data_IF_446640012686
#
_entry.id   IF_446640012686
#
_cell.length_a   1.000
_cell.length_b   1.000
_cell.length_c   1.000
_cell.angle_alpha   90.00
_cell.angle_beta   90.00
_cell.angle_gamma   90.00
#
_symmetry.space_group_name_H-M   'P 1'
#
loop_
_entity.id
_entity.type
_entity.pdbx_description
1 polymer ?
#
# COMPACT_ATOMS: atom_id res chain seq x y z
N UNK A 1 9.64 18.37 19.28
CA UNK A 1 9.23 17.30 19.57
C UNK A 1 8.52 16.87 18.24
N UNK A 2 9.10 15.63 17.73
CA UNK A 2 8.57 15.00 16.32
C UNK A 2 8.09 14.04 16.86
N UNK A 3 7.00 13.81 15.85
CA UNK A 3 5.77 13.30 16.02
C UNK A 3 6.26 11.89 14.70
N UNK A 4 6.42 10.53 15.20
CA UNK A 4 7.07 9.36 14.64
C UNK A 4 5.80 9.67 13.74
N UNK A 5 5.53 9.64 12.81
CA UNK A 5 4.30 9.22 11.84
C UNK A 5 4.74 7.95 11.35
N UNK A 6 4.35 7.09 11.96
CA UNK A 6 3.90 5.47 11.59
C UNK A 6 3.48 5.65 10.31
N UNK A 7 4.02 5.27 9.33
CA UNK A 7 3.64 4.68 8.12
C UNK A 7 1.95 3.56 7.58
N UNK A 8 0.94 3.99 7.34
CA UNK A 8 -0.29 3.16 7.41
C UNK A 8 -0.80 3.35 5.98
N UNK A 9 -0.99 2.49 5.29
CA UNK A 9 -1.73 2.06 4.31
C UNK A 9 -3.50 1.68 4.60
N UNK A 10 -4.40 2.65 4.12
CA UNK A 10 -6.03 2.13 4.33
C UNK A 10 -6.24 1.96 2.79
N UNK A 11 -6.76 0.29 3.24
CA UNK A 11 -6.82 -0.50 2.00
C UNK A 11 -8.65 0.42 1.59
N UNK A 12 -8.90 0.97 0.12
CA UNK A 12 -10.14 0.86 -0.25
C UNK A 12 -10.36 -0.73 -1.29
N UNK A 13 -10.20 -0.76 -1.89
CA UNK A 13 -10.13 -1.84 -2.65
C UNK A 13 -8.42 -3.01 -3.32
N UNK A 14 -9.18 -4.03 -3.49
CA UNK A 14 -8.17 -4.64 -4.38
C UNK A 14 -8.65 -5.45 -5.50
N UNK A 15 -7.75 -5.28 -6.32
CA UNK A 15 -7.91 -5.57 -8.05
C UNK A 15 -6.95 -6.88 -8.49
N UNK A 16 -7.78 -8.05 -9.03
CA UNK A 16 -6.44 -8.66 -9.72
C UNK A 16 -6.73 -8.67 -11.52
N UNK A 17 -5.55 -8.59 -11.95
CA UNK A 17 -5.52 -8.35 -13.50
C UNK A 17 -5.44 -9.24 -13.45
N UNK A 18 -5.59 -10.02 -14.75
CA UNK A 18 -5.76 -11.41 -16.08
C UNK A 18 -3.84 -11.04 -16.33
N UNK A 19 -3.51 -12.01 -16.10
CA UNK A 19 -2.13 -11.88 -16.64
C UNK A 19 -1.09 -11.55 -15.93
N UNK A 20 -1.26 -10.99 -14.28
CA UNK A 20 -0.06 -10.12 -13.72
C UNK A 20 -0.49 -11.32 -12.30
N UNK A 21 0.75 -11.39 -11.84
CA UNK A 21 1.03 -12.39 -10.93
C UNK A 21 1.02 -11.01 -9.70
N UNK A 22 0.93 -10.06 -9.17
CA UNK A 22 0.58 -9.11 -8.38
C UNK A 22 -0.90 -8.74 -7.90
N UNK A 23 -1.08 -8.80 -6.80
CA UNK A 23 -2.48 -8.31 -6.63
C UNK A 23 -2.22 -6.85 -6.25
N UNK A 24 -3.22 -5.60 -7.30
CA UNK A 24 -3.00 -4.31 -6.86
C UNK A 24 -3.85 -3.69 -5.93
N UNK A 25 -3.37 -3.15 -4.61
CA UNK A 25 -4.14 -2.88 -3.33
C UNK A 25 -3.86 -1.13 -4.04
N UNK A 26 -5.15 -0.73 -4.27
CA UNK A 26 -5.51 0.78 -4.21
C UNK A 26 -5.86 1.26 -2.18
N UNK A 27 -5.88 2.53 -1.78
CA UNK A 27 -5.91 3.56 -0.15
C UNK A 27 -5.13 4.58 -0.76
N UNK A 28 -5.51 4.88 0.94
CA UNK A 28 -4.89 5.89 1.45
C UNK A 28 -3.35 6.09 1.84
N UNK A 29 -2.45 6.37 1.26
CA UNK A 29 -1.32 6.22 2.28
C UNK A 29 -0.99 7.82 3.22
N UNK A 30 -0.97 7.18 4.46
CA UNK A 30 -0.76 7.99 5.64
C UNK A 30 0.89 7.64 6.00
N UNK A 31 1.36 8.86 6.23
CA UNK A 31 2.56 8.89 7.11
C UNK A 31 3.94 8.84 6.38
N UNK A 32 4.85 8.65 6.48
CA UNK A 32 6.16 7.86 5.34
C UNK A 32 5.78 7.42 3.85
N UNK A 33 6.58 8.25 3.13
CA UNK A 33 6.75 7.51 1.85
C UNK A 33 6.86 5.87 2.01
N UNK A 34 6.03 5.43 1.22
CA UNK A 34 6.25 3.85 1.09
C UNK A 34 7.83 3.45 -0.41
N UNK A 35 8.50 2.49 -0.13
CA UNK A 35 9.26 2.24 -1.39
C UNK A 35 9.30 0.83 -2.33
N UNK A 36 9.72 0.60 -3.33
CA UNK A 36 9.28 -0.38 -3.84
C UNK A 36 10.60 -1.52 -3.23
N UNK A 37 9.82 -2.90 -2.62
CA UNK A 37 10.49 -3.46 -1.60
C UNK A 37 9.98 -3.56 -0.29
N UNK A 38 9.37 -2.39 0.07
CA UNK A 38 9.51 -2.39 1.60
C UNK A 38 8.22 -3.68 2.02
N UNK A 39 7.63 -4.13 3.18
CA UNK A 39 6.82 -4.87 3.39
C UNK A 39 5.53 -4.54 4.26
N UNK A 40 4.55 -4.33 3.94
CA UNK A 40 3.36 -4.28 4.69
C UNK A 40 2.56 -5.10 4.91
N UNK A 41 2.63 -5.66 6.34
CA UNK A 41 1.84 -6.80 7.15
C UNK A 41 2.29 -8.28 6.16
N UNK A 42 3.48 -8.32 6.20
CA UNK A 42 3.70 -9.01 5.29
C UNK A 42 3.39 -9.52 3.68
N UNK A 43 2.98 -8.03 3.33
CA UNK A 43 2.63 -8.18 1.76
C UNK A 43 4.12 -7.32 1.01
N UNK A 44 4.97 -7.80 0.13
CA UNK A 44 6.13 -7.22 -0.11
C UNK A 44 5.85 -5.96 -1.60
N UNK A 45 5.95 -4.55 -1.73
CA UNK A 45 5.82 -3.61 -2.72
C UNK A 45 7.01 -4.00 -3.51
N UNK A 46 6.12 -4.08 -5.11
CA UNK A 46 6.75 -4.49 -5.96
C UNK A 46 6.37 -3.26 -7.14
N UNK A 47 5.06 -2.19 -6.71
CA UNK A 47 5.37 -0.97 -7.78
C UNK A 47 4.23 -0.14 -6.87
N UNK A 48 4.92 0.92 -7.45
CA UNK A 48 3.60 2.11 -6.53
C UNK A 48 3.51 2.91 -7.81
N UNK A 49 2.33 3.28 -7.79
CA UNK A 49 1.84 4.45 -8.86
C UNK A 49 0.83 5.58 -7.87
N UNK A 50 1.42 6.69 -7.69
CA UNK A 50 0.71 8.00 -6.72
C UNK A 50 -0.25 8.59 -7.70
N UNK A 51 -1.77 8.81 -7.25
CA UNK A 51 -2.86 9.59 -8.04
C UNK A 51 -2.84 10.94 -7.89
N UNK A 52 -1.84 11.41 -6.95
CA UNK A 52 -1.78 13.23 -6.77
C UNK A 52 -0.57 13.17 -6.06
N UNK A 53 -0.64 14.42 -7.35
CA UNK A 53 0.24 15.42 -6.60
C UNK A 53 0.33 16.38 -4.77
N UNK A 54 1.36 15.81 -4.30
CA UNK A 54 1.61 16.51 -2.89
C UNK A 54 0.54 16.45 -1.74
N UNK A 55 0.41 15.26 -1.16
CA UNK A 55 -0.57 15.08 -0.17
C UNK A 55 -0.53 13.69 0.24
N UNK A 56 -1.32 13.41 1.37
CA UNK A 56 -2.09 11.82 2.03
C UNK A 56 -2.85 11.52 0.50
N UNK A 57 -1.66 10.65 -0.09
CA UNK A 57 -2.43 10.70 -1.30
C UNK A 57 -2.89 9.25 -1.78
N UNK A 58 -4.03 9.16 -2.66
CA UNK A 58 -4.79 7.98 -3.04
C UNK A 58 -3.69 7.23 -3.75
N UNK A 59 -3.30 6.29 -3.26
CA UNK A 59 -1.83 5.19 -4.02
C UNK A 59 -2.23 3.79 -4.15
N UNK A 60 -1.83 3.52 -5.54
CA UNK A 60 -2.39 1.64 -5.78
C UNK A 60 -0.72 1.59 -5.78
N UNK A 61 -0.51 0.43 -4.84
CA UNK A 61 0.31 -0.58 -4.57
C UNK A 61 0.52 -2.33 -5.78
N UNK A 62 1.09 -2.56 -6.52
CA UNK A 62 1.05 -4.12 -6.61
C UNK A 62 1.98 -4.68 -5.45
N UNK A 63 1.59 -5.46 -4.93
CA UNK A 63 2.43 -6.56 -4.13
C UNK A 63 2.25 -7.87 -4.31
N UNK A 64 3.43 -7.98 -3.64
CA UNK A 64 3.26 -10.04 -3.61
C UNK A 64 3.18 -10.30 -2.08
N UNK A 65 2.06 -11.22 -1.98
CA UNK A 65 1.57 -11.55 -0.47
C UNK A 65 1.05 -12.93 -1.27
N UNK A 66 1.33 -13.93 0.71
CA UNK A 66 0.13 -14.98 0.30
C UNK A 66 -1.11 -14.77 1.07
N UNK A 67 -1.12 -13.40 1.97
CA UNK A 67 -2.62 -13.47 2.76
C UNK A 67 -3.45 -12.96 1.49
N UNK A 68 -4.45 -12.94 2.00
CA UNK A 68 -5.49 -11.75 1.80
C UNK A 68 -6.04 -10.49 2.33
N UNK A 69 -5.76 -9.53 1.41
CA UNK A 69 -6.44 -8.08 1.72
C UNK A 69 -7.65 -7.81 1.32
N UNK A 70 -8.55 -6.67 2.10
CA UNK A 70 -9.53 -6.70 2.27
C UNK A 70 -9.92 -5.29 1.66
N UNK A 71 -10.55 -4.44 1.51
CA UNK A 71 -11.22 -2.86 2.14
C UNK A 71 -11.63 -3.05 3.32
N UNK A 72 -11.21 -1.87 4.18
CA UNK A 72 -10.91 -1.61 5.41
C UNK A 72 -10.21 -2.09 6.07
N UNK A 73 -9.10 -3.08 5.61
CA UNK A 73 -7.54 -3.49 6.71
C UNK A 73 -6.42 -1.75 6.83
N UNK A 74 -5.97 -1.59 7.36
CA UNK A 74 -4.54 -1.41 7.71
C UNK A 74 -3.44 -1.68 7.46
N UNK A 75 -2.75 -1.63 6.67
CA UNK A 75 -1.31 -2.20 6.62
C UNK A 75 -0.22 -1.18 6.79
N UNK A 76 0.38 -2.04 7.73
CA UNK A 76 1.94 -0.67 8.56
C UNK A 76 2.97 -1.53 7.94
N UNK A 77 4.26 -0.65 7.98
CA UNK A 77 5.37 -0.90 7.73
C UNK A 77 6.08 -2.17 9.39
N UNK A 78 6.73 -2.88 8.63
CA UNK A 78 7.34 -3.94 9.63
C UNK A 78 8.72 -3.35 9.77
#
# INVERSE_FOLDING_TARGET
>A
MWVLRRTRFVVERTDRISGRAWLFVTGILEGDPLHVGDELTGAVIRAIEFHSGSGAGKTTIAVDTAAAIHAGDVLTLN
#
